data_IF_728358633125
#
_entry.id   IF_728358633125
#
_cell.length_a   1.000
_cell.length_b   1.000
_cell.length_c   1.000
_cell.angle_alpha   90.00
_cell.angle_beta   90.00
_cell.angle_gamma   90.00
#
_symmetry.space_group_name_H-M   'P 1'
#
loop_
_entity.id
_entity.type
_entity.pdbx_description
1 polymer ?
#
# COMPACT_ATOMS: atom_id res chain seq x y z
N UNK A 1 -19.91 4.56 29.45
CA UNK A 1 -18.52 5.03 29.61
C UNK A 1 -18.25 4.54 27.99
N UNK A 2 -19.24 3.67 27.51
CA UNK A 2 -18.53 2.56 26.82
C UNK A 2 -17.85 3.53 25.19
N UNK A 3 -18.71 4.47 25.10
CA UNK A 3 -18.59 5.42 23.63
C UNK A 3 -17.14 5.80 23.96
N UNK A 4 -16.33 6.52 24.67
CA UNK A 4 -14.90 6.60 25.01
C UNK A 4 -14.30 5.51 24.27
N UNK A 5 -14.71 4.26 24.77
CA UNK A 5 -13.36 3.09 24.81
C UNK A 5 -13.69 2.99 23.23
N UNK A 6 -15.04 2.78 22.79
CA UNK A 6 -15.20 2.92 21.51
C UNK A 6 -14.61 3.52 20.16
N UNK A 7 -14.52 4.90 20.41
CA UNK A 7 -13.62 5.72 20.08
C UNK A 7 -11.75 5.44 19.97
N UNK A 8 -12.23 4.99 21.13
CA UNK A 8 -10.46 4.72 21.50
C UNK A 8 -10.22 4.01 20.64
N UNK A 9 -10.12 2.43 20.46
CA UNK A 9 -10.46 1.39 19.78
C UNK A 9 -10.59 1.97 18.39
N UNK A 10 -11.58 2.56 17.80
CA UNK A 10 -11.43 2.83 16.05
C UNK A 10 -10.36 3.74 15.56
N UNK A 11 -9.65 5.05 17.12
CA UNK A 11 -8.56 5.40 16.37
C UNK A 11 -7.47 4.76 16.64
N UNK A 12 -7.09 3.94 17.47
CA UNK A 12 -5.76 2.69 17.69
C UNK A 12 -6.11 1.92 16.25
N UNK A 13 -7.18 1.91 15.74
CA UNK A 13 -7.82 0.68 14.74
C UNK A 13 -7.16 1.34 13.12
N UNK A 14 -7.46 3.11 12.94
CA UNK A 14 -7.14 3.55 11.85
C UNK A 14 -5.65 3.80 12.21
N UNK A 15 -5.10 3.87 13.12
CA UNK A 15 -3.77 4.43 13.01
C UNK A 15 -2.81 3.48 12.91
N UNK A 16 -3.36 2.22 13.07
CA UNK A 16 -2.25 1.26 12.57
C UNK A 16 -2.29 1.29 10.87
N UNK A 17 -3.15 1.18 10.27
CA UNK A 17 -3.90 0.87 9.44
C UNK A 17 -2.94 1.52 8.21
N UNK A 18 -3.00 3.20 9.01
CA UNK A 18 -2.05 4.23 7.86
C UNK A 18 -0.43 4.19 8.09
N UNK A 19 -0.49 3.62 9.48
CA UNK A 19 1.21 3.53 9.77
C UNK A 19 1.49 2.15 8.83
N UNK A 20 0.77 0.80 8.60
CA UNK A 20 1.44 -0.28 7.74
C UNK A 20 1.15 0.15 6.57
N UNK A 21 -0.25 1.01 5.95
CA UNK A 21 0.00 1.61 4.74
C UNK A 21 1.08 2.33 4.10
N UNK A 22 1.52 3.38 4.90
CA UNK A 22 2.83 3.85 5.09
C UNK A 22 4.28 3.86 4.70
N UNK A 23 4.26 2.39 5.62
CA UNK A 23 4.98 1.65 5.71
C UNK A 23 5.69 0.83 4.29
N UNK A 24 4.46 0.22 3.30
CA UNK A 24 4.13 -0.21 2.48
C UNK A 24 4.60 0.56 1.12
N UNK A 25 4.15 1.93 1.57
CA UNK A 25 4.34 2.61 0.46
C UNK A 25 5.72 3.38 0.36
N UNK A 26 6.32 2.86 1.66
CA UNK A 26 7.89 3.47 1.49
C UNK A 26 8.90 2.11 0.85
N UNK A 27 7.65 0.92 0.83
CA UNK A 27 8.65 0.24 -0.43
C UNK A 27 8.67 0.32 -1.96
N UNK A 28 9.79 -0.10 -2.90
CA UNK A 28 9.56 0.14 -3.90
C UNK A 28 8.81 -0.63 -4.55
N UNK A 29 7.88 -0.65 -5.66
CA UNK A 29 7.08 -1.69 -7.04
C UNK A 29 8.08 -1.99 -8.25
N UNK A 30 8.14 -2.69 -8.43
CA UNK A 30 8.23 -3.03 -9.88
C UNK A 30 7.62 -3.55 -10.60
N UNK A 31 7.01 -2.39 -11.54
CA UNK A 31 6.39 -2.79 -12.88
C UNK A 31 6.87 -4.37 -13.61
N UNK A 32 5.89 -5.44 -14.08
CA UNK A 32 6.27 -6.26 -15.07
C UNK A 32 6.28 -6.05 -16.21
N UNK A 33 5.70 -4.90 -16.76
CA UNK A 33 5.24 -4.72 -18.22
C UNK A 33 7.04 -3.78 -18.56
N UNK A 34 7.17 -2.93 -17.89
CA UNK A 34 8.29 -1.40 -18.31
C UNK A 34 9.54 -2.00 -17.18
N UNK A 35 9.09 -2.65 -16.20
CA UNK A 35 10.73 -3.61 -15.28
C UNK A 35 10.87 -1.97 -14.77
N UNK A 36 10.51 -1.23 -14.45
CA UNK A 36 10.87 0.34 -14.01
C UNK A 36 10.26 0.11 -12.58
N UNK A 37 11.07 0.62 -11.22
CA UNK A 37 10.90 0.83 -9.52
C UNK A 37 10.12 2.41 -10.00
N UNK A 38 9.17 2.27 -8.95
CA UNK A 38 8.37 3.45 -8.34
C UNK A 38 7.55 3.05 -6.84
N UNK A 39 7.76 4.67 -6.61
CA UNK A 39 6.89 4.30 -4.91
C UNK A 39 5.58 5.14 -5.56
N UNK A 40 4.44 4.32 -4.28
CA UNK A 40 3.23 4.67 -4.43
C UNK A 40 2.70 5.32 -3.24
N UNK A 41 1.96 5.89 -3.55
CA UNK A 41 1.23 6.81 -2.06
C UNK A 41 1.01 6.02 -1.26
N UNK A 42 0.82 6.09 0.09
CA UNK A 42 -0.14 4.81 1.02
C UNK A 42 -1.69 5.06 0.93
N UNK A 43 -2.34 6.09 0.23
CA UNK A 43 -3.68 6.12 0.02
C UNK A 43 -4.08 4.73 -1.27
N UNK A 44 -3.24 4.57 -2.11
CA UNK A 44 -3.39 3.72 -2.69
C UNK A 44 -2.65 2.40 -2.37
N UNK A 45 -1.84 2.32 -1.28
CA UNK A 45 -1.85 0.67 -0.78
C UNK A 45 -3.03 0.29 -0.60
N UNK A 46 -4.30 1.21 0.30
CA UNK A 46 -5.33 0.94 1.15
C UNK A 46 -6.34 0.28 -0.18
N UNK A 47 -5.87 0.76 -1.29
CA UNK A 47 -7.09 0.66 -2.03
C UNK A 47 -6.86 -0.06 -3.35
N UNK A 48 -5.70 -0.36 -3.39
CA UNK A 48 -5.42 -1.54 -4.22
C UNK A 48 -5.65 -2.93 -4.06
N UNK A 49 -5.91 -3.71 -4.84
CA UNK A 49 -5.80 -5.47 -4.88
C UNK A 49 -4.41 -5.81 -4.73
N UNK A 50 -4.20 -6.53 -3.37
CA UNK A 50 -3.09 -7.30 -3.12
C UNK A 50 -3.17 -8.76 -3.32
N UNK A 51 -2.58 -9.05 -3.78
CA UNK A 51 -1.86 -11.01 -3.83
C UNK A 51 -0.75 -11.37 -3.08
N UNK A 52 -0.57 -11.85 -2.55
CA UNK A 52 0.94 -12.27 -1.77
C UNK A 52 2.19 -11.01 -1.66
N UNK A 53 2.37 -10.92 -2.60
CA UNK A 53 3.66 -9.33 -2.59
C UNK A 53 3.51 -9.01 -4.14
N UNK A 54 2.54 -9.09 -5.04
CA UNK A 54 1.72 -8.82 -5.68
C UNK A 54 0.88 -7.59 -5.50
N UNK A 55 1.00 -6.31 -6.17
CA UNK A 55 0.11 -5.21 -6.26
C UNK A 55 -0.74 -5.05 -7.35
N UNK A 56 -2.31 -4.74 -7.79
CA UNK A 56 -2.37 -3.98 -8.95
C UNK A 56 -2.69 -2.45 -8.91
N UNK A 57 -1.24 -2.26 -9.55
CA UNK A 57 -0.76 -1.13 -9.92
C UNK A 57 -1.05 -0.68 -11.38
N UNK A 58 -1.31 1.11 -11.35
CA UNK A 58 -1.39 1.23 -12.31
C UNK A 58 0.47 2.19 -12.35
N UNK A 59 1.26 1.67 -13.46
CA UNK A 59 2.70 2.21 -13.25
C UNK A 59 2.62 3.83 -13.92
N UNK A 60 3.69 4.21 -12.54
CA UNK A 60 3.34 5.75 -13.06
C UNK A 60 4.13 6.12 -14.62
N UNK A 61 5.37 5.42 -15.48
CA UNK A 61 6.25 5.35 -16.72
C UNK A 61 6.00 4.72 -17.57
N UNK A 62 4.75 3.71 -17.65
CA UNK A 62 4.08 2.85 -18.84
C UNK A 62 2.69 3.32 -19.00
N UNK A 63 2.19 3.61 -17.71
CA UNK A 63 0.81 3.71 -17.39
C UNK A 63 -0.10 2.42 -17.65
N UNK A 64 0.87 1.25 -18.09
CA UNK A 64 -0.18 0.14 -17.69
C UNK A 64 -0.81 -0.28 -16.19
N UNK A 65 -1.91 -0.39 -16.25
CA UNK A 65 -2.58 -1.48 -14.81
C UNK A 65 -2.31 -3.22 -15.24
N UNK A 66 -1.51 -3.38 -14.12
CA UNK A 66 -1.02 -4.41 -14.23
C UNK A 66 -0.57 -5.23 -12.66
N UNK A 67 -0.19 -6.14 -12.30
CA UNK A 67 0.84 -6.89 -11.51
C UNK A 67 1.55 -6.21 -11.26
N UNK A 68 2.57 -5.27 -10.00
CA UNK A 68 3.58 -4.93 -10.02
C UNK A 68 4.09 -5.69 -8.69
N UNK A 69 5.56 -6.12 -8.78
CA UNK A 69 5.92 -6.61 -7.20
C UNK A 69 6.64 -5.75 -6.21
N UNK A 70 5.99 -6.19 -5.16
CA UNK A 70 6.83 -5.67 -3.86
C UNK A 70 8.40 -5.84 -3.98
N UNK A 71 9.27 -4.77 -4.08
CA UNK A 71 10.54 -5.12 -3.33
C UNK A 71 10.76 -4.27 -2.21
N UNK A 72 10.69 -5.43 -0.88
CA UNK A 72 11.43 -4.85 0.10
C UNK A 72 12.54 -4.51 0.23
N UNK A 73 12.48 -3.52 0.58
CA UNK A 73 14.36 -2.90 0.83
C UNK A 73 14.67 -3.65 2.06
N UNK A 74 15.74 -4.53 1.39
CA UNK A 74 16.64 -5.46 2.95
C UNK A 74 17.19 -4.48 3.25
#
# INVERSE_FOLDING_TARGET
>A
MDYLFTLLILMVAVTTVVILAKRIASHTFKCKNCSEEFNISWTKVIVTEHSDNEYMLVCPCCKTKGWCTEQLTK
#
